data_IF_191773263951
#
_entry.id   IF_191773263951
#
_cell.length_a   1.000
_cell.length_b   1.000
_cell.length_c   1.000
_cell.angle_alpha   90.00
_cell.angle_beta   90.00
_cell.angle_gamma   90.00
#
_symmetry.space_group_name_H-M   'P 1'
#
loop_
_entity.id
_entity.type
_entity.pdbx_description
1 polymer ?
#
# COMPACT_ATOMS: atom_id res chain seq x y z
N UNK A 1 0.40 20.45 -29.39
CA UNK A 1 1.10 19.14 -28.62
C UNK A 1 0.04 18.10 -27.78
N UNK A 2 -0.28 17.02 -28.47
CA UNK A 2 -1.07 16.41 -27.75
C UNK A 2 -0.03 15.93 -26.73
N UNK A 3 -0.76 16.12 -25.18
CA UNK A 3 0.49 15.26 -24.46
C UNK A 3 -0.63 14.11 -24.44
N UNK A 4 0.80 12.64 -23.91
CA UNK A 4 0.07 11.42 -23.78
C UNK A 4 -0.08 11.14 -23.09
N UNK A 5 -1.78 10.70 -23.00
CA UNK A 5 -3.09 10.05 -21.63
C UNK A 5 -2.13 9.28 -20.86
N UNK A 6 -0.83 8.48 -21.49
CA UNK A 6 -0.61 7.60 -20.59
C UNK A 6 0.08 7.72 -18.99
N UNK A 7 -0.14 8.76 -18.66
CA UNK A 7 0.38 9.34 -17.62
C UNK A 7 -0.93 9.66 -16.63
N UNK A 8 -1.92 9.50 -17.09
CA UNK A 8 -3.40 9.94 -16.66
C UNK A 8 -3.69 8.15 -15.75
N UNK A 9 -3.87 8.74 -14.48
CA UNK A 9 -3.99 7.79 -13.39
C UNK A 9 -5.63 7.11 -13.53
N UNK A 10 -5.52 5.87 -13.72
CA UNK A 10 -7.27 5.18 -14.31
C UNK A 10 -8.06 5.26 -13.04
N UNK A 11 -8.89 6.45 -13.45
CA UNK A 11 -9.77 6.06 -12.01
C UNK A 11 -10.21 4.58 -11.58
N UNK A 12 -10.62 4.05 -10.22
CA UNK A 12 -11.29 2.92 -9.83
C UNK A 12 -12.66 3.17 -9.84
N UNK A 13 -13.29 2.25 -9.95
CA UNK A 13 -14.98 2.61 -9.95
C UNK A 13 -14.93 0.76 -9.42
N UNK A 14 -16.75 0.76 -9.08
CA UNK A 14 -17.07 -0.36 -8.61
C UNK A 14 -16.63 -0.56 -7.37
N UNK A 15 -16.60 -2.03 -7.14
CA UNK A 15 -16.09 -2.80 -6.29
C UNK A 15 -15.32 -2.07 -5.55
N UNK A 16 -14.02 -2.04 -6.52
CA UNK A 16 -12.58 -1.36 -5.91
C UNK A 16 -12.54 -0.01 -5.26
N UNK A 17 -13.71 0.96 -6.05
CA UNK A 17 -13.88 2.26 -5.10
C UNK A 17 -14.69 2.05 -3.86
N UNK A 18 -15.68 1.44 -3.92
CA UNK A 18 -16.18 0.87 -2.53
C UNK A 18 -15.20 0.86 -1.45
N UNK A 19 -14.15 -0.32 -1.58
CA UNK A 19 -13.63 -0.84 -0.47
C UNK A 19 -12.69 0.48 -0.23
N UNK A 20 -12.36 1.54 -0.57
CA UNK A 20 -11.43 2.57 -1.04
C UNK A 20 -12.21 3.41 0.12
N UNK A 21 -13.85 3.57 -0.28
CA UNK A 21 -14.76 4.35 0.76
C UNK A 21 -14.28 3.99 2.24
N UNK A 22 -15.09 2.32 2.44
CA UNK A 22 -15.38 1.52 3.62
C UNK A 22 -13.83 2.07 4.96
N UNK A 23 -12.88 1.73 3.62
CA UNK A 23 -11.40 2.06 4.32
C UNK A 23 -10.96 3.18 5.03
N UNK A 24 -11.48 4.55 4.36
CA UNK A 24 -11.25 5.58 4.68
C UNK A 24 -12.57 6.04 5.96
N UNK A 25 -13.45 5.61 5.50
CA UNK A 25 -14.70 5.67 6.81
C UNK A 25 -14.39 5.25 7.85
N UNK A 26 -13.85 4.17 8.09
CA UNK A 26 -13.27 3.01 9.06
C UNK A 26 -11.48 3.69 9.69
N UNK A 27 -11.13 4.40 9.30
CA UNK A 27 -9.70 4.80 9.48
C UNK A 27 -8.68 3.79 9.26
N UNK A 28 -8.81 2.56 8.38
CA UNK A 28 -8.17 1.54 7.80
C UNK A 28 -7.53 1.03 6.21
N UNK A 29 -6.80 1.24 6.51
CA UNK A 29 -5.69 0.73 5.22
C UNK A 29 -6.34 0.03 3.84
N UNK A 30 -6.45 -0.03 3.39
CA UNK A 30 -6.38 -1.30 1.42
C UNK A 30 -5.35 -1.56 1.54
N UNK A 31 -4.75 -2.52 2.28
CA UNK A 31 -3.40 -2.68 1.83
C UNK A 31 -3.28 -4.09 0.86
N UNK A 32 -2.11 -4.05 0.29
CA UNK A 32 -1.93 -5.39 -0.90
C UNK A 32 -1.08 -6.03 0.00
N UNK A 33 -0.99 -7.28 -0.42
CA UNK A 33 -0.46 -8.53 0.61
C UNK A 33 0.84 -8.18 0.22
N UNK A 34 1.44 -8.13 -1.35
CA UNK A 34 3.10 -7.00 -1.09
C UNK A 34 3.66 -6.26 -0.66
N UNK A 35 2.25 -5.34 0.38
CA UNK A 35 2.53 -4.24 1.01
C UNK A 35 2.93 -4.80 2.86
N UNK A 36 1.78 -6.06 3.13
CA UNK A 36 2.07 -6.69 3.97
C UNK A 36 3.50 -7.23 4.33
N UNK A 37 3.89 -8.45 3.10
CA UNK A 37 4.87 -8.73 3.48
C UNK A 37 6.39 -7.95 3.30
N UNK A 38 6.33 -7.02 2.51
CA UNK A 38 7.42 -6.09 2.60
C UNK A 38 7.77 -5.54 4.64
N UNK A 39 6.31 -5.04 4.88
CA UNK A 39 6.39 -4.48 5.94
C UNK A 39 6.84 -5.61 7.15
N UNK A 40 6.07 -6.81 6.97
CA UNK A 40 7.15 -8.19 7.66
C UNK A 40 8.65 -7.91 7.51
N UNK A 41 9.17 -8.09 6.51
CA UNK A 41 10.18 -8.11 6.64
C UNK A 41 10.91 -7.03 7.23
N UNK A 42 11.19 -5.63 6.65
CA UNK A 42 11.38 -4.86 7.28
C UNK A 42 11.56 -4.76 8.58
N UNK A 43 10.21 -5.39 9.72
CA UNK A 43 9.75 -5.49 10.83
C UNK A 43 10.99 -6.73 11.44
N UNK A 44 11.05 -7.57 10.70
CA UNK A 44 12.39 -8.60 11.13
C UNK A 44 13.86 -8.05 10.54
N UNK A 45 14.28 -7.15 9.50
CA UNK A 45 15.32 -6.62 9.78
C UNK A 45 15.71 -6.10 11.10
N UNK A 46 15.21 -4.88 11.38
CA UNK A 46 15.04 -3.84 12.07
C UNK A 46 15.46 -4.78 13.24
N UNK A 47 14.50 -5.85 13.58
CA UNK A 47 15.39 -6.80 15.07
C UNK A 47 16.14 -7.55 14.77
N UNK A 48 16.98 -7.76 13.61
CA UNK A 48 17.95 -8.50 13.85
C UNK A 48 19.12 -7.29 13.93
N UNK A 49 18.97 -6.39 13.32
CA UNK A 49 19.64 -5.35 13.73
C UNK A 49 19.68 -4.66 15.23
N UNK A 50 18.71 -5.02 15.66
CA UNK A 50 18.55 -4.94 17.18
C UNK A 50 19.19 -5.63 18.03
N UNK A 51 19.06 -6.73 17.41
CA UNK A 51 19.92 -8.13 18.38
C UNK A 51 21.24 -7.85 17.99
N UNK A 52 22.10 -7.76 16.72
CA UNK A 52 23.19 -7.54 16.29
C UNK A 52 23.93 -6.62 16.63
N UNK A 53 23.58 -5.63 17.67
CA UNK A 53 24.20 -4.42 18.04
C UNK A 53 23.78 -4.45 20.17
N UNK A 54 23.91 -5.80 20.50
CA UNK A 54 23.39 -5.87 21.66
C UNK A 54 24.21 -6.55 22.56
#
# INVERSE_FOLDING_TARGET
>A
MKYPLQRQSQPVSGIAAQKLLEAIDSGNAVVNDRMIALAKRLADLRRQKALKNG
#
